data_IF_484705946972
#
_entry.id   IF_484705946972
#
_cell.length_a   1.000
_cell.length_b   1.000
_cell.length_c   1.000
_cell.angle_alpha   90.00
_cell.angle_beta   90.00
_cell.angle_gamma   90.00
#
_symmetry.space_group_name_H-M   'P 1'
#
loop_
_entity.id
_entity.type
_entity.pdbx_description
1 polymer ?
#
# COMPACT_ATOMS: atom_id res chain seq x y z
N UNK A 1 0.19 21.59 1.37
CA UNK A 1 0.45 20.52 1.46
C UNK A 1 0.09 20.65 2.88
N UNK A 2 -0.67 20.58 3.97
CA UNK A 2 -1.43 21.38 5.00
C UNK A 2 -0.33 20.82 6.42
N UNK A 3 -0.22 19.59 6.25
CA UNK A 3 0.67 18.86 7.40
C UNK A 3 1.17 17.33 7.09
N UNK A 4 1.85 16.96 7.61
CA UNK A 4 2.98 15.73 7.26
C UNK A 4 3.00 15.33 8.41
N UNK A 5 2.94 13.74 9.14
CA UNK A 5 2.86 13.28 10.18
C UNK A 5 3.20 12.06 10.01
N UNK A 6 4.55 11.24 10.73
CA UNK A 6 4.76 10.16 11.36
C UNK A 6 4.33 9.52 12.17
N UNK A 7 3.66 8.21 11.87
CA UNK A 7 3.09 7.19 13.07
C UNK A 7 3.94 5.56 12.71
N UNK A 8 3.60 5.12 14.06
CA UNK A 8 3.69 3.70 14.95
C UNK A 8 2.34 3.11 14.22
N UNK A 9 1.85 2.47 13.47
CA UNK A 9 0.45 1.61 14.09
C UNK A 9 0.78 0.48 14.19
N UNK A 10 0.12 0.10 15.13
CA UNK A 10 0.41 -0.84 15.98
C UNK A 10 -0.42 -2.29 15.00
N UNK A 11 0.86 -3.29 14.80
CA UNK A 11 0.81 -4.51 14.06
C UNK A 11 0.99 -5.46 14.88
N UNK A 12 0.58 -7.20 13.85
CA UNK A 12 0.95 -7.75 14.31
C UNK A 12 2.13 -8.32 14.91
N UNK A 13 3.21 -8.04 14.07
CA UNK A 13 4.82 -8.56 14.17
C UNK A 13 5.66 -7.28 14.51
N UNK A 14 4.68 -6.44 15.50
CA UNK A 14 5.35 -4.78 16.38
C UNK A 14 5.14 -3.87 15.35
N UNK A 15 5.45 -2.48 15.39
CA UNK A 15 5.09 -1.38 14.91
C UNK A 15 5.35 -1.08 13.66
N UNK A 16 4.33 -0.99 12.91
CA UNK A 16 4.49 -0.11 11.65
C UNK A 16 4.66 0.98 10.87
N UNK A 17 5.57 1.20 10.85
CA UNK A 17 6.31 3.00 10.32
C UNK A 17 5.12 3.25 9.15
N UNK A 18 4.34 4.41 9.75
CA UNK A 18 3.40 5.37 8.80
C UNK A 18 3.63 6.31 8.25
N UNK A 19 3.03 7.45 7.31
CA UNK A 19 3.16 8.61 7.01
C UNK A 19 1.85 9.04 6.43
N UNK A 20 1.09 10.03 7.17
CA UNK A 20 0.00 10.77 7.09
C UNK A 20 0.13 11.78 6.34
N UNK A 21 -0.83 12.01 5.28
CA UNK A 21 -0.46 13.08 4.69
C UNK A 21 -1.83 14.22 5.01
N UNK A 22 -2.63 15.41 5.16
CA UNK A 22 -3.43 16.05 5.25
C UNK A 22 -3.49 16.81 3.93
N UNK A 23 -4.23 17.26 3.23
CA UNK A 23 -4.16 18.60 1.96
C UNK A 23 -4.25 19.85 2.80
N UNK A 24 -3.53 20.52 1.53
CA UNK A 24 -4.00 21.95 2.15
C UNK A 24 -5.17 22.65 1.31
N UNK A 25 -5.56 23.36 1.76
CA UNK A 25 -6.59 24.38 0.78
C UNK A 25 -8.15 24.08 1.80
N UNK A 26 -9.04 25.12 1.50
CA UNK A 26 -10.50 25.18 1.97
C UNK A 26 -10.62 23.56 2.04
N UNK A 27 -11.09 22.84 3.28
CA UNK A 27 -11.73 21.98 3.51
C UNK A 27 -12.76 21.77 2.96
N UNK A 28 -13.38 21.20 1.83
CA UNK A 28 -15.06 20.41 2.00
C UNK A 28 -15.60 20.50 3.72
N UNK A 29 -16.76 21.58 4.01
CA UNK A 29 -17.03 21.26 5.38
C UNK A 29 -17.10 20.01 5.67
N UNK A 30 -16.77 19.60 6.64
CA UNK A 30 -16.77 17.92 6.47
C UNK A 30 -15.35 16.90 6.68
N UNK A 31 -15.85 15.78 7.23
CA UNK A 31 -14.21 14.56 7.19
C UNK A 31 -13.87 14.33 5.80
N UNK A 32 -13.18 14.32 5.41
CA UNK A 32 -12.07 14.27 4.25
C UNK A 32 -12.29 12.33 3.78
N UNK A 33 -12.10 12.40 1.97
CA UNK A 33 -12.20 10.94 2.33
C UNK A 33 -10.04 10.48 2.71
N UNK A 34 -10.35 9.22 3.03
CA UNK A 34 -8.63 8.99 3.00
C UNK A 34 -8.67 7.81 1.95
N UNK A 35 -7.20 7.41 1.86
CA UNK A 35 -6.64 6.99 0.78
C UNK A 35 -5.49 5.73 1.46
N UNK A 36 -5.61 4.31 1.67
CA UNK A 36 -4.16 3.64 2.67
C UNK A 36 -3.63 3.49 1.47
N UNK A 37 -2.42 3.93 1.45
CA UNK A 37 -1.14 3.45 0.40
C UNK A 37 -0.04 2.72 0.60
N UNK A 38 0.17 1.85 -0.48
CA UNK A 38 1.33 0.68 -0.22
C UNK A 38 2.42 1.12 -1.67
N UNK A 39 3.61 1.40 -1.23
CA UNK A 39 4.53 1.57 -1.90
C UNK A 39 4.87 0.10 -3.07
N UNK A 40 5.10 0.61 -4.28
CA UNK A 40 5.89 -0.56 -5.02
C UNK A 40 7.33 -0.68 -4.52
N UNK A 41 7.61 -2.00 -4.33
CA UNK A 41 9.25 -2.15 -4.03
C UNK A 41 9.75 -4.33 -4.41
N UNK A 42 8.92 -4.34 -5.08
CA UNK A 42 9.22 -5.77 -5.08
C UNK A 42 9.05 -6.82 -3.83
N UNK A 43 8.07 -6.09 -2.51
CA UNK A 43 8.74 -6.43 -1.45
C UNK A 43 9.53 -6.48 -0.75
N UNK A 44 10.71 -6.07 -1.44
CA UNK A 44 11.92 -5.91 -0.80
C UNK A 44 12.68 -5.05 -0.62
N UNK A 45 12.92 -4.01 -1.63
CA UNK A 45 13.54 -2.92 -1.34
C UNK A 45 12.53 -1.66 -1.14
N UNK A 46 12.90 -0.02 -1.26
CA UNK A 46 12.45 1.01 -0.72
C UNK A 46 11.74 0.96 0.25
N UNK A 47 10.43 2.13 0.27
CA UNK A 47 10.33 2.37 1.48
C UNK A 47 9.40 3.78 1.11
N UNK A 48 8.91 4.74 2.48
CA UNK A 48 8.28 5.88 2.06
C UNK A 48 8.70 7.03 1.35
N UNK A 49 10.12 6.81 1.83
CA UNK A 49 10.28 7.97 0.96
C UNK A 49 10.56 7.96 -0.92
N UNK A 50 10.45 6.63 -1.38
CA UNK A 50 10.22 6.27 -3.09
C UNK A 50 8.92 6.92 -3.17
N UNK A 51 8.07 6.91 -2.63
CA UNK A 51 6.76 7.39 -3.27
C UNK A 51 6.27 8.23 -2.27
N UNK A 52 7.15 9.40 -1.40
CA UNK A 52 7.06 10.87 -0.79
C UNK A 52 6.20 11.74 -1.86
N UNK A 53 6.95 11.83 -2.75
CA UNK A 53 5.95 12.76 -4.23
C UNK A 53 4.44 12.37 -4.51
N UNK A 54 4.78 11.01 -4.67
CA UNK A 54 3.65 10.25 -5.02
C UNK A 54 2.27 10.41 -3.47
N UNK A 55 2.96 10.30 -3.19
CA UNK A 55 1.89 10.30 -2.00
C UNK A 55 1.25 11.90 -1.89
N UNK A 56 2.35 12.74 -2.22
CA UNK A 56 1.65 14.08 -2.21
C UNK A 56 0.90 14.32 -3.03
N UNK A 57 1.15 14.32 -4.10
CA UNK A 57 0.36 14.32 -5.27
C UNK A 57 -1.28 13.96 -5.15
N UNK A 58 -1.06 12.53 -4.97
CA UNK A 58 -2.16 11.74 -4.57
C UNK A 58 -3.08 12.53 -3.37
N UNK A 59 -2.68 13.05 -2.26
CA UNK A 59 -3.41 13.80 -1.13
C UNK A 59 -3.63 15.33 -1.56
N UNK A 60 -3.05 16.30 -2.56
CA UNK A 60 -3.69 17.18 -3.30
C UNK A 60 -4.48 17.10 -4.45
N UNK A 61 -4.45 16.00 -5.08
CA UNK A 61 -4.80 16.40 -6.20
C UNK A 61 -6.38 15.58 -6.04
N UNK A 62 -6.80 14.61 -5.46
CA UNK A 62 -7.96 13.77 -4.56
C UNK A 62 -8.22 14.77 -3.41
N UNK A 63 -7.41 15.93 -2.95
CA UNK A 63 -8.31 16.57 -1.57
C UNK A 63 -8.45 15.44 -0.85
N UNK A 64 -7.66 14.56 -0.71
CA UNK A 64 -8.18 13.34 0.25
C UNK A 64 -6.74 13.08 1.06
N UNK A 65 -7.03 12.47 2.60
CA UNK A 65 -6.02 12.43 3.13
C UNK A 65 -5.26 11.01 3.03
N UNK A 66 -3.87 10.47 2.92
CA UNK A 66 -3.16 9.95 2.33
C UNK A 66 -2.26 9.00 3.54
N UNK A 67 -2.52 7.76 3.73
CA UNK A 67 -1.89 7.34 5.02
C UNK A 67 -1.12 5.97 4.22
N UNK A 68 0.43 6.63 4.01
CA UNK A 68 1.53 5.59 3.45
C UNK A 68 1.94 4.76 4.74
N UNK A 69 1.86 3.40 4.03
CA UNK A 69 2.31 2.03 5.11
C UNK A 69 3.68 1.90 4.26
N UNK A 70 4.64 2.27 5.52
CA UNK A 70 5.79 1.22 5.54
C UNK A 70 6.18 -0.04 5.84
N UNK A 71 5.32 -0.99 5.41
CA UNK A 71 4.88 -2.37 5.38
C UNK A 71 6.62 -3.17 5.39
N UNK A 72 6.40 -4.30 6.53
CA UNK A 72 7.57 -5.11 6.76
C UNK A 72 8.23 -5.90 5.17
N UNK A 73 8.98 -5.87 4.86
CA UNK A 73 9.96 -6.20 4.00
C UNK A 73 11.21 -7.68 3.56
N UNK A 74 10.57 -8.37 2.96
CA UNK A 74 11.45 -9.58 2.89
C UNK A 74 12.87 -9.44 2.24
N UNK A 75 14.13 -9.86 2.76
CA UNK A 75 13.94 -11.17 2.82
C UNK A 75 13.75 -11.36 5.24
N UNK A 76 13.55 -10.42 5.19
CA UNK A 76 13.69 -10.86 6.72
C UNK A 76 12.42 -10.59 7.51
N UNK A 77 11.27 -10.06 6.35
CA UNK A 77 9.90 -10.62 6.42
C UNK A 77 8.97 -11.00 5.44
N UNK A 78 8.92 -12.19 5.47
CA UNK A 78 8.82 -13.00 3.65
C UNK A 78 6.83 -13.09 4.52
N UNK A 79 6.67 -13.53 2.83
CA UNK A 79 5.20 -14.16 2.90
C UNK A 79 4.93 -14.84 4.44
N UNK A 80 3.72 -14.65 5.16
CA UNK A 80 2.38 -13.46 4.70
C UNK A 80 2.81 -12.11 5.52
N UNK A 81 3.32 -11.98 6.13
CA UNK A 81 4.30 -10.81 7.12
C UNK A 81 3.73 -9.66 6.47
N UNK A 82 4.05 -8.92 4.94
CA UNK A 82 3.81 -7.52 4.44
C UNK A 82 2.18 -7.83 4.09
N UNK A 83 1.42 -9.03 3.79
CA UNK A 83 0.22 -8.48 3.92
C UNK A 83 -0.45 -8.58 5.51
N UNK A 84 0.20 -9.05 6.68
CA UNK A 84 -0.56 -8.94 8.18
C UNK A 84 -0.50 -7.38 8.06
N UNK A 85 0.62 -6.23 8.00
CA UNK A 85 0.84 -5.13 8.14
C UNK A 85 -0.03 -4.44 7.56
N UNK A 86 -0.33 -4.80 5.99
CA UNK A 86 -1.20 -3.92 4.99
C UNK A 86 -2.65 -4.31 5.60
N UNK A 87 -2.88 -5.45 5.91
CA UNK A 87 -4.45 -5.49 6.78
C UNK A 87 -4.61 -4.59 8.45
N UNK A 88 -3.43 -5.11 9.18
CA UNK A 88 -3.24 -4.52 10.21
C UNK A 88 -3.82 -2.55 9.85
N UNK A 89 -2.84 -2.56 8.87
CA UNK A 89 -2.75 -0.98 8.99
C UNK A 89 -3.92 -0.46 8.66
N UNK A 90 -4.91 -1.02 7.32
CA UNK A 90 -6.17 -0.47 7.16
C UNK A 90 -6.97 -0.60 7.98
N UNK A 91 -6.74 -2.05 9.14
CA UNK A 91 -8.12 -1.70 10.12
C UNK A 91 -8.00 -0.31 11.32
N UNK A 92 -6.51 -0.36 11.36
CA UNK A 92 -6.06 0.84 12.29
C UNK A 92 -6.45 2.13 11.95
N UNK A 93 -6.68 2.59 10.50
CA UNK A 93 -7.24 3.73 10.17
C UNK A 93 -8.30 3.92 9.74
N UNK A 94 -9.24 2.64 9.66
CA UNK A 94 -10.41 2.86 9.73
C UNK A 94 -10.96 3.03 11.42
N UNK A 95 -10.51 2.14 12.22
CA UNK A 95 -10.89 2.82 13.56
C UNK A 95 -10.40 4.46 14.39
N UNK A 96 -9.14 4.81 13.52
CA UNK A 96 -9.13 5.91 14.33
C UNK A 96 -9.38 6.97 12.91
N UNK A 97 -10.48 7.15 12.08
CA UNK A 97 -10.12 7.56 10.82
C UNK A 97 -11.08 8.90 11.24
N UNK A 98 -12.06 9.33 12.59
CA UNK A 98 -12.61 10.41 12.92
C UNK A 98 -11.63 11.55 13.52
N UNK A 99 -10.59 10.62 14.12
CA UNK A 99 -9.29 11.33 15.10
C UNK A 99 -8.61 12.05 13.75
N UNK A 100 -8.31 11.13 12.46
CA UNK A 100 -7.91 12.12 11.60
C UNK A 100 -7.88 12.75 10.84
N UNK A 101 -9.46 12.80 10.99
CA UNK A 101 -10.49 14.37 10.11
C UNK A 101 -10.94 13.73 8.97
N UNK A 102 -11.06 12.08 9.23
CA UNK A 102 -11.51 11.31 7.48
C UNK A 102 -12.72 10.86 7.77
N UNK A 103 -13.52 10.24 6.68
CA UNK A 103 -14.83 9.98 6.76
C UNK A 103 -14.71 8.11 6.39
N UNK A 104 -15.04 7.68 7.56
CA UNK A 104 -15.25 6.54 7.53
C UNK A 104 -16.08 5.36 6.68
N UNK A 105 -16.49 6.40 6.11
CA UNK A 105 -17.35 5.89 4.66
C UNK A 105 -17.03 6.12 3.30
N UNK A 106 -15.79 6.93 2.82
CA UNK A 106 -15.13 7.00 1.98
C UNK A 106 -13.23 6.60 2.08
N UNK A 107 -13.31 5.27 2.24
CA UNK A 107 -11.76 5.02 2.43
C UNK A 107 -11.69 4.01 1.42
N UNK A 108 -10.36 4.09 0.87
CA UNK A 108 -9.69 3.86 -0.64
C UNK A 108 -8.58 3.45 -0.21
N UNK A 109 -8.14 2.19 -1.10
CA UNK A 109 -6.40 1.60 -0.83
C UNK A 109 -6.32 1.64 -2.75
N UNK A 110 -5.13 2.34 -1.87
CA UNK A 110 -4.17 2.32 -3.41
C UNK A 110 -2.28 1.80 -3.17
N UNK A 111 -1.84 0.91 -4.89
CA UNK A 111 -0.89 0.37 -4.62
C UNK A 111 -0.29 0.42 -5.49
N UNK A 112 1.03 0.46 -6.53
CA UNK A 112 2.05 -0.10 -6.90
C UNK A 112 2.58 -0.73 -6.89
N UNK A 113 2.53 -1.64 -7.83
CA UNK A 113 3.19 -2.76 -8.41
C UNK A 113 2.96 -3.80 -6.93
N UNK A 114 3.83 -4.36 -6.24
CA UNK A 114 4.03 -5.02 -5.42
C UNK A 114 2.98 -4.54 -4.11
N UNK A 115 2.89 -3.06 -3.93
CA UNK A 115 1.82 -2.27 -3.17
C UNK A 115 0.62 -2.50 -4.07
N UNK A 116 0.49 -2.80 -4.99
CA UNK A 116 -0.68 -3.22 -5.82
C UNK A 116 -1.50 -4.39 -5.34
N UNK A 117 -0.61 -5.55 -5.42
CA UNK A 117 -0.87 -6.75 -4.84
C UNK A 117 -1.60 -6.58 -3.19
N UNK A 118 -0.75 -5.91 -2.31
CA UNK A 118 -1.12 -5.86 -1.32
C UNK A 118 -2.75 -4.85 -0.90
N UNK A 119 -2.61 -3.78 -1.80
CA UNK A 119 -4.12 -3.39 -1.74
C UNK A 119 -5.53 -4.09 -2.13
N UNK A 120 -4.99 -5.00 -3.49
CA UNK A 120 -5.95 -6.11 -3.98
C UNK A 120 -6.32 -7.20 -2.59
N UNK A 121 -5.28 -8.20 -1.46
CA UNK A 121 -5.26 -8.84 -0.48
C UNK A 121 -6.43 -7.70 0.35
N UNK A 122 -5.76 -6.90 0.61
CA UNK A 122 -6.70 -5.96 1.62
C UNK A 122 -7.91 -5.76 0.99
N UNK A 123 -8.39 -5.04 0.05
CA UNK A 123 -9.79 -5.17 -0.45
C UNK A 123 -10.46 -6.81 -0.22
N UNK A 124 -9.97 -7.35 -0.59
CA UNK A 124 -10.73 -9.06 -0.76
C UNK A 124 -10.54 -9.72 0.50
N UNK A 125 -9.95 -9.49 1.68
CA UNK A 125 -9.98 -10.04 2.83
C UNK A 125 -11.15 -8.67 3.97
N UNK A 126 -11.27 -7.70 3.53
CA UNK A 126 -12.28 -7.06 3.93
C UNK A 126 -13.58 -7.55 3.61
N UNK A 127 -13.87 -8.01 2.21
CA UNK A 127 -14.84 -8.42 1.45
C UNK A 127 -15.56 -9.75 2.05
N UNK A 128 -14.40 -10.68 2.19
CA UNK A 128 -14.39 -12.46 3.05
C UNK A 128 -14.70 -11.71 4.11
N UNK A 129 -13.68 -11.64 5.10
CA UNK A 129 -13.92 -11.43 7.02
C UNK A 129 -15.04 -10.51 7.11
N UNK A 130 -15.55 -9.87 6.67
CA UNK A 130 -16.47 -8.96 6.86
C UNK A 130 -16.14 -7.65 7.95
N UNK A 131 -14.76 -7.36 7.27
CA UNK A 131 -14.42 -5.86 7.51
C UNK A 131 -14.63 -4.65 7.07
N UNK A 132 -13.38 -3.94 6.90
CA UNK A 132 -13.79 -2.38 6.21
C UNK A 132 -13.95 -2.12 5.31
N UNK A 133 -15.09 -0.96 5.01
CA UNK A 133 -16.05 -0.84 3.91
C UNK A 133 -14.87 -0.02 3.01
N UNK A 134 -14.29 -0.82 1.90
CA UNK A 134 -13.22 -0.37 1.01
C UNK A 134 -14.25 -0.01 -0.29
N UNK A 135 -14.12 1.44 -0.72
CA UNK A 135 -15.15 1.94 -1.33
C UNK A 135 -14.42 2.01 -2.53
N UNK A 136 -13.36 2.21 -3.21
CA UNK A 136 -12.41 2.27 -4.34
C UNK A 136 -11.03 1.28 -4.20
N UNK A 137 -10.36 1.17 -4.95
CA UNK A 137 -9.21 0.74 -5.27
C UNK A 137 -8.86 1.19 -6.74
N UNK A 138 -7.14 1.91 -6.04
CA UNK A 138 -6.22 2.22 -7.35
C UNK A 138 -5.02 1.55 -7.58
N UNK A 139 -4.98 0.78 -8.41
CA UNK A 139 -4.15 -0.61 -9.02
C UNK A 139 -3.11 0.12 -9.98
N UNK A 140 -1.62 0.47 -9.60
CA UNK A 140 -0.85 0.93 -10.54
C UNK A 140 -0.22 0.07 -11.02
N UNK A 141 -0.09 -1.40 -12.03
CA UNK A 141 0.59 -2.10 -12.75
C UNK A 141 0.78 -3.34 -11.58
N UNK A 142 -0.06 -3.05 -10.85
CA UNK A 142 0.11 -4.16 -9.81
C UNK A 142 0.45 -6.09 -10.10
N UNK A 143 0.97 -6.53 -9.14
CA UNK A 143 2.08 -7.64 -9.29
C UNK A 143 0.10 -8.13 -9.08
N UNK A 144 0.28 -9.42 -9.88
CA UNK A 144 -1.65 -10.55 -10.13
C UNK A 144 -0.84 -11.50 -9.82
N UNK A 145 0.21 -12.14 -10.22
CA UNK A 145 0.91 -13.36 -10.33
C UNK A 145 1.89 -13.51 -9.76
N UNK A 146 2.60 -14.49 -9.14
CA UNK A 146 3.89 -14.98 -8.74
C UNK A 146 3.82 -16.08 -9.63
N UNK A 147 4.47 -16.06 -10.75
CA UNK A 147 4.62 -17.13 -11.69
C UNK A 147 5.54 -16.21 -12.72
N UNK A 148 6.37 -16.60 -13.10
CA UNK A 148 7.14 -16.18 -14.49
C UNK A 148 6.70 -16.91 -15.80
N UNK A 149 5.68 -17.53 -16.35
CA UNK A 149 5.76 -18.66 -17.18
C UNK A 149 4.20 -17.62 -17.82
N UNK A 150 4.58 -16.22 -18.19
CA UNK A 150 3.58 -15.35 -19.04
C UNK A 150 4.60 -15.08 -20.17
N UNK A 151 3.42 -14.94 -21.04
CA UNK A 151 4.32 -13.99 -22.50
C UNK A 151 4.69 -12.66 -22.44
N UNK A 152 4.75 -11.58 -21.12
CA UNK A 152 4.89 -10.50 -21.11
C UNK A 152 6.08 -10.49 -20.61
N UNK A 153 6.22 -11.57 -19.32
CA UNK A 153 7.71 -11.84 -18.91
C UNK A 153 8.47 -12.47 -19.97
N UNK A 154 8.53 -13.27 -21.06
CA UNK A 154 9.37 -13.54 -22.19
C UNK A 154 9.68 -12.33 -23.10
N UNK A 155 8.35 -11.75 -23.05
CA UNK A 155 8.82 -10.60 -24.36
C UNK A 155 9.42 -9.44 -23.34
N UNK A 156 8.83 -9.26 -22.24
CA UNK A 156 10.29 -8.27 -21.76
C UNK A 156 10.81 -8.65 -20.71
N UNK A 157 11.63 -9.66 -21.27
CA UNK A 157 12.78 -10.52 -19.80
C UNK A 157 14.07 -9.29 -19.53
N UNK A 158 14.53 -8.75 -21.09
CA UNK A 158 15.59 -7.81 -20.67
C UNK A 158 15.82 -6.46 -21.29
N UNK A 159 16.23 -5.29 -21.14
CA UNK A 159 16.04 -3.86 -21.57
C UNK A 159 15.38 -3.14 -21.26
N UNK A 160 14.46 -3.47 -19.66
CA UNK A 160 13.89 -2.71 -18.88
C UNK A 160 14.30 -2.33 -17.64
N UNK A 161 13.66 -1.76 -16.99
CA UNK A 161 14.08 -1.57 -15.66
C UNK A 161 13.69 -2.70 -14.56
N UNK A 162 12.68 -3.05 -15.23
CA UNK A 162 12.24 -4.38 -14.03
C UNK A 162 12.45 -5.51 -14.89
N UNK A 163 13.91 -6.04 -15.03
CA UNK A 163 14.46 -7.64 -15.49
C UNK A 163 13.18 -8.87 -15.12
N UNK A 164 13.36 -9.87 -16.41
CA UNK A 164 12.51 -11.09 -15.57
C UNK A 164 13.33 -12.15 -14.77
N UNK A 165 14.55 -12.16 -14.59
CA UNK A 165 15.61 -12.05 -12.97
C UNK A 165 15.44 -11.37 -12.37
N UNK A 166 15.51 -10.09 -11.71
CA UNK A 166 15.16 -8.94 -11.09
C UNK A 166 13.79 -9.68 -10.22
N UNK A 167 12.66 -10.17 -11.22
CA UNK A 167 11.26 -10.43 -10.75
C UNK A 167 11.76 -11.90 -9.88
N UNK A 168 12.36 -12.57 -10.59
CA UNK A 168 12.81 -13.87 -9.68
C UNK A 168 13.46 -13.45 -8.58
N UNK A 169 14.41 -12.66 -8.49
CA UNK A 169 14.94 -12.53 -7.17
C UNK A 169 13.38 -11.95 -6.09
N UNK A 170 13.02 -10.94 -7.05
CA UNK A 170 12.06 -10.87 -5.42
C UNK A 170 11.43 -11.48 -5.06
N UNK A 171 10.88 -12.36 -6.16
CA UNK A 171 9.31 -13.66 -5.84
C UNK A 171 10.45 -14.55 -4.51
N UNK A 172 11.64 -15.15 -4.96
CA UNK A 172 12.14 -15.95 -4.44
C UNK A 172 12.71 -15.69 -2.55
N UNK A 173 13.14 -14.18 -2.38
CA UNK A 173 13.25 -13.59 -1.46
C UNK A 173 11.88 -12.94 -0.46
N UNK A 174 10.74 -13.14 -1.53
CA UNK A 174 9.37 -12.39 -0.88
C UNK A 174 8.80 -14.37 -0.53
N UNK A 175 8.40 -15.33 -1.22
CA UNK A 175 7.79 -16.34 -0.52
C UNK A 175 8.70 -16.88 0.13
N UNK A 176 8.16 -18.50 1.00
CA UNK A 176 8.84 -18.99 1.47
C UNK A 176 9.16 -20.16 0.21
N UNK A 177 10.47 -20.56 0.41
CA UNK A 177 10.87 -21.74 -1.06
C UNK A 177 10.67 -22.98 0.36
N UNK A 178 9.56 -23.89 -0.61
CA UNK A 178 9.82 -25.22 -0.06
C UNK A 178 11.14 -26.12 -0.13
#
# INVERSE_FOLDING_TARGET
>A
MKRVENHDIPGLHGPIPARIYWPDGPQADGPLPVLVHFHGSGFVVLGLEGHYNVCRELCEGAGCIVVAVNYRKAPENKFPKPTDDAWAATKWVVENCAELGGDVNRIAVCGYSAGGCLATVVAQRAAVEGGPKIVFQLLVYPVTVMSDDTESYRRFADGYNLTADLMRWFIRLYLNSE
#
